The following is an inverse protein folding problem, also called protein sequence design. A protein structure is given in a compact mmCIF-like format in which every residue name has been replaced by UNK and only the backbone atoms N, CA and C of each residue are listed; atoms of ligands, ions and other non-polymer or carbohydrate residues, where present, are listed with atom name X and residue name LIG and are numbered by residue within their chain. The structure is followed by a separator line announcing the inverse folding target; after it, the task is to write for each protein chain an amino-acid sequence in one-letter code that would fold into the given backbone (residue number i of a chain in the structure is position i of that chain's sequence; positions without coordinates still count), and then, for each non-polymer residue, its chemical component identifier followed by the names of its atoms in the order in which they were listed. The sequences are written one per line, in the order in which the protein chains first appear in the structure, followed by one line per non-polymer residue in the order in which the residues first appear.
data_IF_992571650501
#
_entry.id   IF_992571650501
#
_cell.length_a   1.000
_cell.length_b   1.000
_cell.length_c   1.000
_cell.angle_alpha   90.00
_cell.angle_beta   90.00
_cell.angle_gamma   90.00
#
_symmetry.space_group_name_H-M   'P 1'
#
loop_
_entity.id
_entity.type
_entity.pdbx_description
1 polymer ?
#
# COMPACT_ATOMS: atom_id res chain seq x y z
N UNK A 1 -13.50 0.42 17.61
CA UNK A 1 -12.32 0.93 17.76
C UNK A 1 -11.53 1.70 17.31
N UNK A 2 -10.67 2.96 17.38
CA UNK A 2 -9.85 3.51 16.29
C UNK A 2 -8.63 2.92 15.60
N UNK A 3 -8.27 2.50 14.71
CA UNK A 3 -7.38 2.21 13.64
C UNK A 3 -6.66 3.42 12.68
N UNK A 4 -5.50 2.81 12.58
CA UNK A 4 -4.98 3.93 11.91
C UNK A 4 -4.15 3.34 10.59
N UNK A 5 -4.32 3.93 9.74
CA UNK A 5 -4.26 3.53 7.84
C UNK A 5 -2.59 4.14 7.72
N UNK A 6 -2.25 3.52 7.52
CA UNK A 6 -0.69 4.18 6.80
C UNK A 6 -0.01 3.79 5.53
N UNK A 7 0.53 4.61 4.80
CA UNK A 7 1.47 3.73 3.96
C UNK A 7 2.46 3.60 3.85
N UNK A 8 3.40 2.54 3.81
CA UNK A 8 4.70 2.48 4.26
C UNK A 8 5.30 2.27 2.95
N UNK A 9 6.49 2.73 2.49
CA UNK A 9 7.29 2.39 1.29
C UNK A 9 8.41 2.04 2.07
N UNK A 10 9.45 0.81 0.89
CA UNK A 10 10.63 0.47 0.89
C UNK A 10 11.76 0.51 -0.48
N UNK A 11 12.70 0.93 0.07
CA UNK A 11 13.67 1.38 -1.11
C UNK A 11 13.92 0.13 -1.87
N UNK A 12 13.93 0.75 -3.23
CA UNK A 12 14.35 -1.02 -4.10
C UNK A 12 15.30 -1.33 -4.00
N UNK A 13 16.32 -2.56 -4.20
CA UNK A 13 17.21 -2.67 -4.42
C UNK A 13 18.28 -2.32 -5.26
N UNK A 14 17.56 -1.19 -6.46
CA UNK A 14 18.37 -0.59 -7.54
C UNK A 14 17.69 0.50 -7.62
N UNK A 15 18.38 1.79 -7.85
CA UNK A 15 18.09 3.10 -7.72
C UNK A 15 16.85 3.40 -8.85
N UNK A 16 16.88 2.58 -9.92
CA UNK A 16 16.06 2.70 -11.02
C UNK A 16 14.71 1.73 -10.76
N UNK A 17 14.50 1.14 -10.05
CA UNK A 17 13.83 0.06 -9.98
C UNK A 17 12.66 1.04 -8.86
N UNK A 18 10.95 0.94 -9.20
CA UNK A 18 10.22 1.67 -8.40
C UNK A 18 9.82 0.89 -6.93
N UNK A 19 9.54 1.89 -6.41
CA UNK A 19 9.33 1.62 -4.15
C UNK A 19 8.96 1.15 -4.53
N UNK A 20 8.84 0.28 -3.36
CA UNK A 20 7.79 -0.98 -2.97
C UNK A 20 6.63 -0.38 -1.98
N UNK A 21 5.50 -0.09 -2.15
CA UNK A 21 4.16 0.49 -1.28
C UNK A 21 3.48 -0.31 -0.83
N UNK A 22 3.14 -0.51 0.74
CA UNK A 22 2.69 -1.18 1.22
C UNK A 22 1.45 -0.31 2.53
N UNK A 23 0.48 -0.96 2.70
CA UNK A 23 -0.78 -0.58 3.43
C UNK A 23 -0.74 -0.86 4.74
N UNK A 24 -0.32 -0.28 5.71
CA UNK A 24 -0.54 -0.94 6.85
C UNK A 24 -1.72 -0.37 8.01
N UNK A 25 -1.94 -0.90 8.88
CA UNK A 25 -3.16 -0.90 9.84
C UNK A 25 -2.68 -1.02 11.06
N UNK A 26 -2.59 0.24 12.20
CA UNK A 26 -2.20 -0.22 13.58
C UNK A 26 -3.54 -0.03 14.21
N UNK A 27 -3.46 -0.10 15.52
CA UNK A 27 -4.35 0.31 16.69
C UNK A 27 -3.78 1.04 17.59
N UNK A 28 -2.70 1.34 17.28
CA UNK A 28 -1.60 2.38 18.06
C UNK A 28 -0.84 3.76 17.11
N UNK A 29 -1.11 4.92 17.44
CA UNK A 29 0.14 5.41 16.44
C UNK A 29 1.20 5.89 16.71
N UNK A 30 1.87 5.14 17.06
CA UNK A 30 3.64 4.85 18.09
C UNK A 30 4.56 4.12 16.54
N UNK A 31 5.53 4.37 16.07
CA UNK A 31 6.70 3.85 15.32
C UNK A 31 6.66 2.12 15.56
N UNK A 32 6.70 1.82 16.95
CA UNK A 32 6.65 0.16 17.12
C UNK A 32 5.46 -0.54 17.38
N UNK A 33 4.40 0.35 16.32
CA UNK A 33 3.32 -0.65 16.42
C UNK A 33 3.25 -1.91 16.06
N UNK A 34 2.72 -2.95 16.61
CA UNK A 34 2.42 -4.15 15.25
C UNK A 34 1.48 -3.49 14.30
N UNK A 35 1.53 -3.62 13.02
CA UNK A 35 0.41 -3.52 12.28
C UNK A 35 0.01 -4.95 11.32
N UNK A 36 -0.78 -5.06 10.95
CA UNK A 36 -1.66 -6.05 9.25
C UNK A 36 -1.01 -4.89 8.52
N UNK A 37 -0.01 -5.77 7.69
CA UNK A 37 0.66 -5.15 6.46
C UNK A 37 -0.33 -5.55 5.09
N UNK A 38 -0.82 -5.11 4.21
CA UNK A 38 -1.59 -5.44 2.67
C UNK A 38 -0.50 -4.69 1.72
N UNK A 39 -0.15 -6.00 1.15
CA UNK A 39 0.78 -5.38 -0.10
C UNK A 39 0.41 -6.63 -1.00
N UNK A 40 1.13 -6.20 -2.37
CA UNK A 40 1.02 -6.74 -3.54
C UNK A 40 1.98 -7.09 -4.43
N UNK A 41 2.54 -8.72 -4.08
CA UNK A 41 3.75 -9.45 -4.90
C UNK A 41 3.53 -9.80 -6.02
N UNK A 42 4.57 -9.63 -6.91
CA UNK A 42 4.68 -10.45 -8.48
C UNK A 42 4.77 -11.88 -8.47
N UNK A 43 3.71 -12.52 -9.03
CA UNK A 43 3.91 -14.08 -8.91
C UNK A 43 5.03 -14.33 -9.93
N UNK A 44 5.52 -15.81 -10.03
CA UNK A 44 6.60 -16.09 -11.57
C UNK A 44 6.17 -15.67 -12.95
N UNK A 45 4.73 -15.81 -12.91
CA UNK A 45 3.65 -15.85 -14.07
C UNK A 45 3.87 -13.76 -14.59
N UNK A 46 4.05 -12.71 -14.10
CA UNK A 46 4.60 -11.73 -13.89
C UNK A 46 3.23 -11.00 -13.22
N UNK A 47 2.08 -11.60 -12.84
CA UNK A 47 1.01 -11.35 -12.43
C UNK A 47 1.23 -10.99 -10.77
N UNK A 48 0.29 -9.78 -10.64
CA UNK A 48 0.48 -9.19 -9.16
C UNK A 48 -0.75 -9.84 -8.36
N UNK A 49 -0.46 -10.30 -7.44
CA UNK A 49 -1.31 -10.88 -6.17
C UNK A 49 -1.25 -9.69 -4.90
N UNK A 50 -2.52 -9.59 -4.44
CA UNK A 50 -2.30 -9.07 -3.08
C UNK A 50 -2.12 -10.37 -2.08
N UNK A 51 -1.41 -9.77 -0.80
CA UNK A 51 -0.92 -10.30 0.37
C UNK A 51 -1.29 -9.65 1.95
N UNK A 52 -1.55 -10.86 2.52
CA UNK A 52 -2.07 -9.66 4.05
C UNK A 52 -0.71 -10.57 4.51
N UNK A 53 0.05 -9.57 5.75
CA UNK A 53 0.61 -10.10 6.55
C UNK A 53 0.49 -9.34 8.20
N UNK A 54 0.39 -10.25 8.87
CA UNK A 54 0.11 -9.88 10.58
C UNK A 54 1.01 -9.70 11.22
N UNK A 55 0.83 -9.04 12.25
CA UNK A 55 1.66 -8.95 13.29
C UNK A 55 2.90 -8.49 12.99
N UNK A 56 3.52 -7.31 11.92
CA UNK A 56 4.21 -6.94 11.63
C UNK A 56 4.47 -5.65 12.14
N UNK A 57 5.98 -5.60 12.71
CA UNK A 57 6.80 -4.01 12.77
C UNK A 57 6.41 -2.97 11.65
N UNK A 58 6.43 -1.66 12.32
CA UNK A 58 5.90 -0.65 11.03
C UNK A 58 7.06 -0.01 10.66
N UNK A 59 8.40 -0.98 11.42
CA UNK A 59 9.99 -0.86 11.21
C UNK A 59 10.81 -1.41 10.72
N UNK A 60 10.13 -2.62 10.55
CA UNK A 60 11.04 -3.96 9.86
C UNK A 60 11.45 -3.80 8.64
N UNK A 61 12.50 -4.61 8.01
CA UNK A 61 13.08 -4.48 6.30
C UNK A 61 12.07 -5.89 6.01
N UNK A 62 11.66 -4.99 4.78
CA UNK A 62 10.46 -5.75 3.97
C UNK A 62 11.85 -6.76 3.07
N UNK A 63 11.42 -8.15 2.39
CA UNK A 63 12.56 -8.92 2.13
C UNK A 63 12.71 -8.29 0.44
N UNK A 64 11.88 -7.34 0.01
CA UNK A 64 12.18 -7.15 -1.46
C UNK A 64 13.09 -5.83 -0.99
N UNK A 65 13.36 -4.84 0.20
CA UNK A 65 14.34 -3.79 0.04
C UNK A 65 14.44 -3.29 1.67
N UNK A 66 14.83 -2.24 2.01
CA UNK A 66 15.65 -1.62 3.00
C UNK A 66 14.13 -0.41 3.55
N UNK A 67 14.10 0.15 4.42
CA UNK A 67 13.25 0.40 5.20
C UNK A 67 12.87 2.23 4.68
N UNK A 68 12.05 2.60 3.98
CA UNK A 68 12.47 4.04 3.26
C UNK A 68 11.57 4.61 4.12
N UNK A 69 10.56 4.87 4.66
CA UNK A 69 9.36 5.55 5.69
C UNK A 69 8.13 5.35 5.62
N UNK A 70 7.49 6.10 6.01
CA UNK A 70 5.72 5.94 6.40
C UNK A 70 5.55 6.99 6.37
N UNK A 71 3.83 7.30 5.98
CA UNK A 71 3.26 8.40 6.52
C UNK A 71 2.06 7.70 7.20
N UNK A 72 1.20 8.58 7.97
CA UNK A 72 -0.32 8.42 8.63
C UNK A 72 -1.40 9.11 7.10
N UNK A 73 -1.99 7.95 6.90
CA UNK A 73 -3.01 8.54 6.12
C UNK A 73 -4.40 9.24 6.66
N UNK A 74 -4.29 8.33 7.83
CA UNK A 74 -5.58 9.17 8.79
C UNK A 74 -6.46 7.82 9.71
N UNK A 75 -7.31 8.34 10.55
CA UNK A 75 -7.74 7.17 11.11
C UNK A 75 -8.87 6.41 10.03
N UNK A 76 -9.05 5.25 10.61
CA UNK A 76 -9.81 4.69 9.85
C UNK A 76 -11.36 3.81 10.71
N UNK A 77 -12.37 3.19 10.32
CA UNK A 77 -13.12 2.41 11.25
C UNK A 77 -12.96 1.26 11.17
N UNK A 78 -14.04 0.46 12.42
CA UNK A 78 -13.73 -1.10 11.75
C UNK A 78 -14.09 -1.96 10.46
N UNK A 79 -15.38 -1.25 9.78
CA UNK A 79 -15.78 -1.49 8.32
C UNK A 79 -14.98 -0.95 7.33
N UNK A 80 -13.91 -0.09 7.45
CA UNK A 80 -13.02 -0.35 6.76
C UNK A 80 -11.85 -1.10 6.97
N UNK A 81 -11.63 -1.86 7.80
CA UNK A 81 -11.09 -3.15 8.22
C UNK A 81 -11.19 -4.01 7.55
N UNK A 82 -12.21 -4.36 7.81
CA UNK A 82 -13.01 -5.88 7.45
C UNK A 82 -12.79 -6.20 5.95
N UNK A 83 -13.01 -4.80 5.33
CA UNK A 83 -12.91 -4.83 3.73
C UNK A 83 -12.15 -4.62 3.22
N UNK A 84 -10.38 -4.27 3.83
CA UNK A 84 -9.58 -3.93 3.54
C UNK A 84 -8.19 -4.78 2.24
N UNK A 85 -9.33 -6.50 2.84
CA UNK A 85 -8.27 -7.13 2.34
C UNK A 85 -9.10 -7.17 0.68
N UNK A 86 -10.71 -7.04 0.83
CA UNK A 86 -11.17 -7.12 -0.47
C UNK A 86 -11.08 -5.88 -1.56
N UNK A 87 -10.66 -4.76 -0.98
CA UNK A 87 -10.36 -3.83 -1.68
C UNK A 87 -9.03 -3.85 -2.30
N UNK A 88 -7.91 -4.59 -1.27
CA UNK A 88 -6.15 -4.69 -1.87
C UNK A 88 -6.73 -6.14 -3.20
N UNK A 89 -7.36 -6.79 -3.05
CA UNK A 89 -7.91 -8.02 -4.02
C UNK A 89 -8.17 -7.02 -5.49
N UNK A 90 -9.43 -6.34 -5.18
CA UNK A 90 -9.79 -5.54 -6.60
C UNK A 90 -8.47 -4.69 -7.15
N UNK A 91 -7.66 -3.72 -6.20
CA UNK A 91 -6.90 -3.07 -6.79
C UNK A 91 -6.13 -3.88 -7.81
N UNK A 92 -5.65 -5.24 -7.03
CA UNK A 92 -4.73 -5.56 -7.52
C UNK A 92 -5.17 -6.37 -9.07
N UNK A 93 -6.19 -6.41 -8.90
CA UNK A 93 -6.73 -7.12 -10.47
C UNK A 93 -7.13 -5.76 -11.32
N UNK A 94 -7.43 -4.90 -11.10
CA UNK A 94 -7.10 -3.48 -12.34
C UNK A 94 -6.09 -3.04 -12.04
N UNK A 95 -4.99 -3.14 -11.50
CA UNK A 95 -3.73 -3.23 -11.94
C UNK A 95 -3.30 -4.50 -12.73
N UNK A 96 -3.55 -5.39 -12.82
CA UNK A 96 -3.53 -6.46 -13.80
C UNK A 96 -4.06 -6.17 -14.94
N UNK A 97 -5.14 -5.59 -14.87
CA UNK A 97 -5.71 -5.23 -16.42
C UNK A 97 -5.50 -3.88 -17.10
N UNK A 98 -4.78 -3.07 -16.11
CA UNK A 98 -4.14 -2.24 -16.92
C UNK A 98 -2.86 -2.61 -17.65
N UNK A 99 -2.32 -2.99 -16.68
CA UNK A 99 -0.87 -3.78 -17.11
C UNK A 99 -0.79 -4.81 -18.65
N UNK A 100 -1.68 -5.29 -18.66
CA UNK A 100 -2.23 -6.05 -19.93
C UNK A 100 -2.70 -5.25 -21.04
N UNK A 101 -3.19 -4.41 -20.80
CA UNK A 101 -3.36 -3.58 -22.07
C UNK A 101 -2.39 -2.14 -22.30
N UNK A 102 -1.07 -2.24 -21.57
CA UNK A 102 -0.49 -1.21 -21.68
C UNK A 102 1.12 -1.76 -21.88
N UNK A 103 1.28 -3.03 -21.84
CA UNK A 103 2.16 -4.08 -22.04
C UNK A 103 3.39 -3.97 -20.78
N UNK A 104 4.53 -4.48 -20.66
CA UNK A 104 4.92 -4.94 -19.45
C UNK A 104 6.00 -4.01 -19.31
N UNK A 105 5.92 -3.15 -19.54
CA UNK A 105 7.05 -2.16 -19.42
C UNK A 105 6.32 -0.92 -18.47
N UNK A 106 5.32 -0.49 -17.93
CA UNK A 106 5.09 0.11 -17.14
C UNK A 106 5.10 -0.82 -15.67
N UNK A 107 5.95 -0.83 -14.81
CA UNK A 107 5.91 -1.03 -13.50
C UNK A 107 4.58 -0.32 -12.38
N UNK A 108 3.46 -0.24 -12.99
CA UNK A 108 2.90 0.05 -12.06
C UNK A 108 2.17 -0.71 -10.46
N UNK A 109 2.65 -1.23 -10.18
CA UNK A 109 2.97 -2.04 -8.92
C UNK A 109 1.79 -1.22 -7.98
N UNK A 110 2.58 -0.03 -7.72
CA UNK A 110 2.36 1.49 -7.20
C UNK A 110 0.87 1.87 -7.02
N UNK A 111 0.48 1.81 -8.25
CA UNK A 111 -0.87 2.56 -8.37
C UNK A 111 -1.97 1.34 -7.73
N UNK A 112 -1.69 0.57 -7.69
CA UNK A 112 -2.59 -0.34 -6.34
C UNK A 112 -2.57 0.47 -4.95
N UNK A 113 -1.51 0.83 -4.02
CA UNK A 113 -2.54 1.95 -3.14
C UNK A 113 -3.08 3.18 -3.36
N UNK A 114 -2.57 3.84 -4.25
CA UNK A 114 -3.34 4.90 -5.00
C UNK A 114 -4.94 4.64 -5.25
N UNK A 115 -5.02 3.52 -6.04
CA UNK A 115 -6.50 3.03 -6.16
C UNK A 115 -7.45 3.05 -4.67
N UNK A 116 -6.84 2.43 -3.41
CA UNK A 116 -7.65 1.91 -2.87
C UNK A 116 -7.72 3.50 -1.54
N UNK A 117 -6.80 4.26 -1.52
CA UNK A 117 -6.48 5.57 -0.71
C UNK A 117 -7.53 6.61 -1.67
N UNK A 118 -7.49 6.47 -2.68
CA UNK A 118 -8.39 7.80 -3.16
C UNK A 118 -9.75 6.76 -3.54
N UNK A 119 -10.15 5.53 -3.51
CA UNK A 119 -11.64 5.32 -3.04
C UNK A 119 -11.77 5.60 -1.57
N UNK A 120 -10.99 5.26 -0.74
CA UNK A 120 -11.34 5.99 0.69
C UNK A 120 -11.91 6.81 0.78
N UNK A 121 -10.80 8.18 0.72
CA UNK A 121 -11.25 9.50 0.31
C UNK A 121 -12.30 9.92 -0.13
N UNK A 122 -12.68 9.26 -1.48
CA UNK A 122 -14.11 9.87 -2.54
C UNK A 122 -15.15 9.38 -1.30
N UNK A 123 -15.25 8.23 -0.44
CA UNK A 123 -15.95 7.98 0.25
C UNK A 123 -16.34 8.45 1.70
N UNK A 124 -14.92 9.24 2.06
CA UNK A 124 -15.17 10.38 3.31
C UNK A 124 -14.86 9.28 4.55
N UNK A 125 -14.40 8.54 4.10
CA UNK A 125 -13.32 7.24 5.05
C UNK A 125 -12.08 7.66 5.59
N UNK A 126 -10.91 8.53 4.95
CA UNK A 126 -9.78 9.24 4.88
C UNK A 126 -10.15 10.47 5.03
N UNK A 127 -9.36 11.57 5.62
CA UNK A 127 -9.28 12.94 5.47
C UNK A 127 -9.03 13.46 3.95
N UNK A 128 -9.51 14.19 4.02
CA UNK A 128 -9.32 15.01 2.43
C UNK A 128 -7.96 15.35 2.31
N UNK A 129 -7.27 15.27 1.36
CA UNK A 129 -5.77 15.26 1.21
C UNK A 129 -4.75 14.09 1.38
N UNK A 130 -5.61 13.19 1.48
CA UNK A 130 -4.60 11.84 1.97
C UNK A 130 -4.32 11.54 0.57
N UNK A 131 -4.81 11.37 -0.91
CA UNK A 131 -4.54 11.10 -2.10
C UNK A 131 -3.63 12.22 -2.34
N UNK A 132 -3.65 13.42 -2.20
CA UNK A 132 -2.63 14.46 -1.95
C UNK A 132 -1.23 14.53 -1.55
N UNK A 133 -1.30 13.73 -0.40
CA UNK A 133 -0.25 13.18 0.56
C UNK A 133 0.61 11.87 -0.01
N UNK A 134 0.17 10.99 -0.71
CA UNK A 134 1.10 10.01 -1.23
C UNK A 134 1.09 10.36 -2.79
N UNK A 135 0.48 11.22 -3.23
CA UNK A 135 0.87 11.35 -4.77
C UNK A 135 2.12 12.30 -4.18
N UNK A 136 2.71 13.14 -3.54
CA UNK A 136 3.91 13.25 -3.20
C UNK A 136 4.73 13.00 -2.67
N UNK A 137 4.59 11.49 -2.72
CA UNK A 137 5.73 10.29 -1.79
C UNK A 137 6.54 10.18 -3.22
N UNK A 138 7.57 9.98 -3.51
CA UNK A 138 8.42 9.62 -4.66
C UNK A 138 8.29 8.24 -5.13
N UNK A 139 8.09 7.97 -6.22
CA UNK A 139 7.76 6.63 -7.06
C UNK A 139 8.83 5.90 -7.97
N UNK A 140 10.03 6.55 -7.14
CA UNK A 140 11.51 6.07 -7.82
C UNK A 140 12.01 6.77 -6.59
N UNK A 141 13.59 5.93 -6.70
CA UNK A 141 14.87 6.50 -5.98
C UNK A 141 15.93 5.73 -5.96
#
# INVERSE_FOLDING_TARGET
MTAYLWLIWYDAAAKVTPKHWTLAVSYEAHDRAYATVYEVTMDFTGRYQSRVVRRVHLTSNHPLGAYGGKILLGEVNDGVLCSLEAYSDTATELVNTYNRKRGQGTSNCHEWATIIVRSLEDAMLLPQGSLARLERCPRTG
#
